data_IF_590512967185
#
_entry.id   IF_590512967185
#
_cell.length_a   1.000
_cell.length_b   1.000
_cell.length_c   1.000
_cell.angle_alpha   90.00
_cell.angle_beta   90.00
_cell.angle_gamma   90.00
#
_symmetry.space_group_name_H-M   'P 1'
#
loop_
_entity.id
_entity.type
_entity.pdbx_description
1 polymer ?
#
# COMPACT_ATOMS: atom_id res chain seq x y z
N UNK A 1 -0.60 11.33 6.72
CA UNK A 1 0.60 10.39 7.89
C UNK A 1 1.14 8.96 7.17
N UNK A 2 1.80 8.30 6.58
CA UNK A 2 1.75 6.78 6.06
C UNK A 2 2.80 6.55 6.86
N UNK A 3 2.05 6.18 8.12
CA UNK A 3 3.22 5.81 9.35
C UNK A 3 2.07 5.26 10.21
N UNK A 4 2.35 4.42 11.05
CA UNK A 4 1.59 3.68 12.31
C UNK A 4 2.33 2.63 12.95
N UNK A 5 2.23 3.02 14.77
CA UNK A 5 2.48 2.08 15.89
C UNK A 5 1.75 0.93 16.39
N UNK A 6 2.16 0.40 16.95
CA UNK A 6 1.46 -0.08 17.93
C UNK A 6 0.32 0.37 18.59
N UNK A 7 -0.97 -0.09 18.60
CA UNK A 7 -1.93 0.09 19.09
C UNK A 7 -2.35 -0.22 20.52
N UNK A 8 -2.84 0.94 20.93
CA UNK A 8 -2.70 1.22 22.32
C UNK A 8 -3.96 2.14 22.96
N UNK A 9 -3.87 2.34 24.25
CA UNK A 9 -5.00 3.46 24.97
C UNK A 9 -4.29 4.60 24.24
N UNK A 10 -5.65 5.58 23.95
CA UNK A 10 -5.16 6.45 23.29
C UNK A 10 -4.17 7.88 23.96
N UNK A 11 -4.44 7.95 25.05
CA UNK A 11 -3.29 8.60 26.33
C UNK A 11 -2.08 7.97 25.77
N UNK A 12 -1.77 6.83 25.41
CA UNK A 12 -0.07 6.80 25.48
C UNK A 12 0.71 6.18 23.65
N UNK A 13 -0.76 7.03 23.22
CA UNK A 13 -0.64 6.91 21.49
C UNK A 13 -0.07 8.32 21.08
N UNK A 14 1.55 9.07 20.73
CA UNK A 14 1.90 9.47 20.65
C UNK A 14 1.10 10.47 19.03
N UNK A 15 0.63 9.91 18.11
CA UNK A 15 -0.40 10.05 16.80
C UNK A 15 -1.72 10.41 17.68
N UNK A 16 -2.09 9.71 18.58
CA UNK A 16 -3.48 10.20 18.99
C UNK A 16 -3.26 11.82 19.76
N UNK A 17 -2.57 11.71 20.41
CA UNK A 17 -2.62 12.83 20.99
C UNK A 17 -2.10 14.08 20.38
N UNK A 18 -0.97 13.26 19.44
CA UNK A 18 -0.51 14.58 18.14
C UNK A 18 -2.20 14.93 17.62
N UNK A 19 -2.81 14.20 17.15
CA UNK A 19 -3.53 14.99 15.96
C UNK A 19 -4.84 15.10 16.95
N UNK A 20 -5.14 15.05 18.12
CA UNK A 20 -6.27 15.77 18.91
C UNK A 20 -5.80 17.16 19.15
N UNK A 21 -4.11 17.08 19.08
CA UNK A 21 -4.09 19.08 19.50
C UNK A 21 -4.42 19.55 18.27
N UNK A 22 -3.92 19.19 17.09
CA UNK A 22 -4.20 19.30 15.69
C UNK A 22 -5.84 19.37 15.41
N UNK A 23 -6.55 18.19 15.42
CA UNK A 23 -8.20 18.69 15.67
C UNK A 23 -8.79 19.70 16.29
N UNK A 24 -8.38 20.08 17.65
CA UNK A 24 -8.30 21.41 18.17
C UNK A 24 -7.88 22.66 17.75
N UNK A 25 -7.17 22.73 17.25
CA UNK A 25 -6.62 23.70 16.38
C UNK A 25 -7.17 24.07 14.85
N UNK A 26 -7.98 23.26 14.53
CA UNK A 26 -8.68 22.76 13.15
C UNK A 26 -7.82 22.75 12.01
N UNK A 27 -6.78 21.79 12.48
CA UNK A 27 -6.21 21.09 11.02
C UNK A 27 -6.09 19.67 11.01
N UNK A 28 -6.73 18.68 10.07
CA UNK A 28 -7.07 17.79 9.74
C UNK A 28 -6.29 16.96 9.62
N UNK A 29 -6.16 15.65 10.55
CA UNK A 29 -4.86 14.92 10.05
C UNK A 29 -5.42 13.69 9.33
N UNK A 30 -4.62 13.13 8.39
CA UNK A 30 -4.87 12.05 7.66
C UNK A 30 -3.79 10.62 8.17
N UNK A 31 -4.51 9.45 8.19
CA UNK A 31 -3.58 8.68 9.00
C UNK A 31 -4.12 7.04 7.53
N UNK A 32 -3.12 6.59 7.37
CA UNK A 32 -3.09 5.07 6.81
C UNK A 32 -3.60 4.13 7.76
N UNK A 33 -4.61 3.36 7.27
CA UNK A 33 -4.88 2.28 8.79
C UNK A 33 -4.36 1.19 8.93
N UNK A 34 -2.74 1.07 8.14
CA UNK A 34 -1.90 0.16 8.19
C UNK A 34 -1.98 -1.36 7.49
N UNK A 35 -1.29 -2.08 7.12
CA UNK A 35 -1.00 -3.25 6.37
C UNK A 35 -1.46 -4.77 7.22
N UNK A 36 -2.04 -4.54 8.36
CA UNK A 36 -1.39 -5.84 8.98
C UNK A 36 -3.38 -6.85 8.89
N UNK A 37 -4.17 -6.49 8.20
CA UNK A 37 -5.10 -7.10 7.76
C UNK A 37 -5.11 -8.40 7.12
N UNK A 38 -5.73 -9.38 6.26
CA UNK A 38 -6.93 -9.08 6.40
C UNK A 38 -8.06 -9.38 7.72
N UNK A 39 -7.62 -9.90 8.54
CA UNK A 39 -8.12 -10.00 10.36
C UNK A 39 -8.93 -9.14 10.88
N UNK A 40 -9.90 -8.98 11.62
CA UNK A 40 -10.55 -7.78 11.99
C UNK A 40 -9.93 -7.50 13.50
N UNK A 41 -9.93 -6.60 13.37
CA UNK A 41 -9.09 -5.91 14.91
C UNK A 41 -7.37 -5.18 14.63
N UNK A 42 -7.44 -5.40 12.84
CA UNK A 42 -5.72 -4.76 12.51
C UNK A 42 -5.55 -3.62 12.34
N UNK A 43 -6.62 -2.70 12.51
CA UNK A 43 -6.75 -1.23 12.55
C UNK A 43 -5.95 -0.53 13.21
N UNK A 44 -5.08 0.47 12.46
CA UNK A 44 -4.29 1.17 13.12
C UNK A 44 -4.66 2.68 13.31
N UNK A 45 -4.75 4.04 14.02
CA UNK A 45 -4.76 5.71 13.95
C UNK A 45 -6.05 5.94 13.86
N UNK A 46 -7.12 4.71 14.93
CA UNK A 46 -8.16 4.99 14.88
C UNK A 46 -8.79 6.00 15.96
N UNK A 47 -7.70 6.85 15.94
CA UNK A 47 -8.16 8.13 17.34
C UNK A 47 -9.44 8.90 16.69
N UNK A 48 -9.80 9.81 17.71
CA UNK A 48 -10.83 11.00 17.28
C UNK A 48 -9.97 12.08 16.23
N UNK A 49 -10.43 12.43 15.21
CA UNK A 49 -9.71 13.51 14.98
C UNK A 49 -8.60 13.51 13.90
N UNK A 50 -8.71 12.01 13.58
CA UNK A 50 -7.77 11.41 12.54
C UNK A 50 -9.05 10.93 11.53
N UNK A 51 -8.47 10.92 10.29
CA UNK A 51 -9.62 10.35 8.73
C UNK A 51 -8.06 9.68 8.76
N UNK A 52 -8.96 8.37 8.75
CA UNK A 52 -8.32 6.92 8.64
C UNK A 52 -8.36 6.23 7.48
N UNK A 53 -7.55 6.26 6.45
CA UNK A 53 -7.46 5.60 5.05
C UNK A 53 -7.61 4.41 4.75
N UNK A 54 -8.08 3.76 3.97
CA UNK A 54 -7.94 2.45 4.13
C UNK A 54 -7.14 1.98 2.56
N UNK A 55 -6.51 1.04 2.28
CA UNK A 55 -5.93 1.12 0.95
C UNK A 55 -6.88 -0.10 -0.24
N UNK A 56 -7.53 0.42 -1.31
CA UNK A 56 -8.22 -0.13 -2.47
C UNK A 56 -7.15 -0.49 -3.86
N UNK A 57 -7.67 -1.39 -4.63
CA UNK A 57 -7.18 -1.48 -5.90
C UNK A 57 -7.71 -0.32 -6.65
N UNK A 58 -6.87 -0.17 -7.58
CA UNK A 58 -7.46 0.88 -8.90
C UNK A 58 -7.89 -0.12 -10.13
N UNK A 59 -8.51 0.51 -10.85
CA UNK A 59 -8.95 -0.63 -12.94
C UNK A 59 -7.91 -0.72 -13.65
N UNK A 60 -6.58 0.26 -12.85
CA UNK A 60 -5.23 0.27 -13.53
C UNK A 60 -4.35 -1.35 -12.93
N UNK A 61 -4.23 -2.26 -13.85
CA UNK A 61 -2.94 -3.30 -13.60
C UNK A 61 -2.18 -2.96 -14.58
N UNK A 62 -0.95 -3.69 -13.68
CA UNK A 62 0.40 -3.60 -14.40
C UNK A 62 0.95 -5.18 -14.61
N UNK A 63 0.62 -5.31 -16.26
CA UNK A 63 0.99 -6.41 -17.17
C UNK A 63 1.81 -6.84 -17.34
N UNK A 64 2.97 -7.78 -17.05
CA UNK A 64 3.73 -8.30 -18.76
C UNK A 64 3.42 -9.66 -19.18
N UNK A 65 4.14 -9.74 -20.07
CA UNK A 65 4.15 -10.98 -20.88
C UNK A 65 5.37 -11.85 -20.81
N UNK A 66 5.34 -13.14 -20.26
CA UNK A 66 6.60 -13.75 -19.88
C UNK A 66 7.11 -14.56 -21.37
N UNK A 67 7.69 -15.35 -22.19
CA UNK A 67 7.42 -16.36 -22.86
C UNK A 67 8.24 -17.08 -22.42
N UNK A 68 8.37 -18.33 -22.17
CA UNK A 68 9.15 -19.26 -21.60
C UNK A 68 9.37 -19.97 -23.04
N UNK A 69 10.87 -21.25 -22.62
CA UNK A 69 11.49 -21.53 -23.61
C UNK A 69 10.94 -22.55 -24.38
N UNK A 70 9.62 -23.18 -24.49
CA UNK A 70 8.73 -23.53 -25.40
C UNK A 70 8.23 -22.87 -25.73
N UNK A 71 7.78 -21.88 -26.06
CA UNK A 71 6.91 -21.05 -26.67
C UNK A 71 5.73 -20.67 -26.24
N UNK A 72 5.57 -20.94 -25.26
CA UNK A 72 4.29 -20.43 -24.57
C UNK A 72 4.64 -19.12 -23.83
N UNK A 73 3.42 -18.45 -23.51
CA UNK A 73 3.63 -17.15 -23.30
C UNK A 73 2.48 -17.00 -21.83
N UNK A 74 3.04 -16.68 -20.66
CA UNK A 74 1.83 -16.59 -19.42
C UNK A 74 1.98 -14.71 -19.34
N UNK A 75 1.02 -14.30 -19.06
CA UNK A 75 0.81 -12.64 -18.40
C UNK A 75 1.03 -12.91 -16.88
N UNK A 76 2.21 -12.06 -16.56
CA UNK A 76 2.15 -11.93 -14.81
C UNK A 76 2.30 -10.30 -13.92
N UNK A 77 1.74 -10.40 -13.17
CA UNK A 77 1.49 -8.87 -12.64
C UNK A 77 3.13 -8.65 -12.16
N UNK A 78 3.62 -7.66 -12.57
CA UNK A 78 4.94 -7.09 -12.55
C UNK A 78 5.21 -5.72 -12.30
N UNK A 79 5.70 -4.93 -12.13
CA UNK A 79 6.37 -3.46 -12.31
C UNK A 79 7.84 -3.43 -12.96
N UNK A 80 7.89 -3.75 -14.09
CA UNK A 80 9.61 -3.49 -15.02
C UNK A 80 9.60 -2.33 -15.49
N UNK A 81 10.59 -1.51 -15.98
CA UNK A 81 11.00 -0.43 -16.41
C UNK A 81 11.57 -0.69 -18.09
N UNK A 82 11.21 -2.13 -17.72
CA UNK A 82 12.06 -2.76 -19.60
C UNK A 82 10.47 -2.75 -20.72
N UNK A 83 11.04 -2.12 -21.49
CA UNK A 83 9.75 -1.94 -22.54
C UNK A 83 9.85 -3.54 -23.06
N UNK A 84 8.55 -3.51 -23.37
CA UNK A 84 7.83 -4.61 -24.33
C UNK A 84 9.07 -5.67 -25.00
N UNK A 85 10.06 -4.93 -25.73
CA UNK A 85 10.92 -5.68 -26.82
C UNK A 85 11.70 -6.41 -26.24
N UNK A 86 12.64 -6.01 -24.72
CA UNK A 86 13.88 -6.41 -24.33
C UNK A 86 13.90 -7.62 -23.67
N UNK A 87 12.27 -8.31 -23.15
CA UNK A 87 12.41 -9.02 -22.71
C UNK A 87 12.18 -10.77 -23.21
N UNK A 88 11.69 -10.35 -24.74
CA UNK A 88 11.83 -11.09 -25.99
C UNK A 88 13.05 -11.71 -26.40
N UNK A 89 13.99 -10.08 -26.05
CA UNK A 89 15.42 -10.87 -26.61
C UNK A 89 16.15 -11.57 -25.54
N UNK A 90 16.11 -11.28 -24.35
CA UNK A 90 16.74 -12.39 -23.52
C UNK A 90 16.61 -13.42 -23.34
N UNK A 91 15.76 -13.89 -23.54
CA UNK A 91 15.12 -15.57 -24.07
C UNK A 91 15.78 -16.30 -24.77
N UNK A 92 15.94 -15.74 -26.36
CA UNK A 92 16.55 -15.88 -27.20
C UNK A 92 17.85 -16.23 -27.37
N UNK A 93 18.86 -15.75 -26.38
CA UNK A 93 20.24 -16.10 -26.26
C UNK A 93 20.54 -17.36 -25.31
N UNK A 94 20.26 -18.45 -25.36
CA UNK A 94 21.05 -19.54 -24.45
C UNK A 94 20.14 -20.54 -25.48
#
# INVERSE_FOLDING_TARGET
MSIGGHTGPYISDSIAIGSFHAMKSGILTSAAVGNFGPSAGTVSNYAPGILTVAARTTDREFRNKVVLGNGKSVYGVVIDSVSKQKFLSSYKGC
#
